data_IF_022896694341
#
_entry.id   IF_022896694341
#
_cell.length_a   1.000
_cell.length_b   1.000
_cell.length_c   1.000
_cell.angle_alpha   90.00
_cell.angle_beta   90.00
_cell.angle_gamma   90.00
#
_symmetry.space_group_name_H-M   'P 1'
#
loop_
_entity.id
_entity.type
_entity.pdbx_description
1 polymer ?
#
# COMPACT_ATOMS: atom_id res chain seq x y z
N UNK A 1 -27.62 50.77 37.87
CA UNK A 1 -27.45 50.66 36.48
C UNK A 1 -26.28 49.97 36.56
N UNK A 2 -26.03 49.32 37.07
CA UNK A 2 -24.66 48.17 37.17
C UNK A 2 -24.95 46.30 37.16
N UNK A 3 -26.39 46.44 38.16
CA UNK A 3 -26.58 44.79 37.61
C UNK A 3 -26.80 44.02 37.06
N UNK A 4 -27.62 45.24 35.58
CA UNK A 4 -28.36 44.14 35.07
C UNK A 4 -27.17 43.71 33.57
N UNK A 5 -25.89 44.31 33.60
CA UNK A 5 -25.07 44.35 32.59
C UNK A 5 -24.19 42.89 33.07
N UNK A 6 -23.89 43.13 34.23
CA UNK A 6 -23.53 41.58 34.78
C UNK A 6 -24.08 40.25 34.50
N UNK A 7 -25.23 40.00 34.83
CA UNK A 7 -26.01 39.09 33.79
C UNK A 7 -25.46 38.59 32.12
N UNK A 8 -25.58 40.04 31.32
CA UNK A 8 -24.99 39.95 30.36
C UNK A 8 -23.93 39.12 29.89
N UNK A 9 -22.82 39.77 30.39
CA UNK A 9 -20.99 39.24 30.59
C UNK A 9 -21.37 38.09 30.96
N UNK A 10 -21.69 37.41 31.98
CA UNK A 10 -21.59 36.40 32.29
C UNK A 10 -22.36 35.00 31.17
N UNK A 11 -23.99 35.57 30.27
CA UNK A 11 -23.93 34.80 29.25
C UNK A 11 -23.17 35.09 28.27
N UNK A 12 -23.38 35.82 27.89
CA UNK A 12 -21.78 35.74 26.60
C UNK A 12 -20.83 34.78 27.15
N UNK A 13 -20.10 34.61 27.92
CA UNK A 13 -18.98 33.92 28.50
C UNK A 13 -19.01 32.61 28.05
N UNK A 14 -20.76 32.03 28.28
CA UNK A 14 -20.89 30.43 28.16
C UNK A 14 -20.92 30.13 26.90
N UNK A 15 -20.88 30.76 26.08
CA UNK A 15 -20.74 30.57 24.63
C UNK A 15 -19.22 30.13 23.74
N UNK A 16 -18.26 30.11 25.45
CA UNK A 16 -17.16 29.55 24.36
C UNK A 16 -16.69 28.30 25.26
N UNK A 17 -17.84 27.54 25.61
CA UNK A 17 -17.33 26.03 26.01
C UNK A 17 -17.17 25.63 24.66
N UNK A 18 -15.91 25.76 24.13
CA UNK A 18 -15.22 25.50 22.60
C UNK A 18 -15.76 23.60 22.72
N UNK A 19 -16.37 23.45 21.53
CA UNK A 19 -16.73 22.21 21.05
C UNK A 19 -15.37 21.10 21.27
N UNK A 20 -15.13 20.59 22.41
CA UNK A 20 -13.82 19.56 22.35
C UNK A 20 -15.10 18.25 21.25
N UNK A 21 -14.80 18.49 20.41
CA UNK A 21 -14.54 17.27 19.32
C UNK A 21 -13.62 16.59 20.03
N UNK A 22 -13.72 15.40 20.89
CA UNK A 22 -12.69 14.51 21.03
C UNK A 22 -12.56 14.11 19.40
N UNK A 23 -11.32 14.11 19.61
CA UNK A 23 -10.26 13.71 18.45
C UNK A 23 -9.94 12.48 18.61
N UNK A 24 -11.43 11.66 19.00
CA UNK A 24 -11.04 10.07 19.48
C UNK A 24 -10.84 9.23 18.08
N UNK A 25 -10.77 10.02 16.91
CA UNK A 25 -9.95 9.52 15.99
C UNK A 25 -9.21 10.27 14.76
N UNK A 26 -7.65 10.58 15.51
CA UNK A 26 -6.73 10.07 14.70
C UNK A 26 -7.34 8.96 13.80
N UNK A 27 -6.76 9.42 12.36
CA UNK A 27 -7.11 8.10 11.12
C UNK A 27 -6.23 7.29 11.57
N UNK A 28 -6.54 6.71 12.38
CA UNK A 28 -5.07 5.32 12.22
C UNK A 28 -4.30 5.21 10.97
N UNK A 29 -3.08 6.00 10.99
CA UNK A 29 -1.96 6.37 9.75
C UNK A 29 -1.92 5.04 9.14
N UNK A 30 -1.28 4.05 10.37
CA UNK A 30 -1.28 2.59 10.31
C UNK A 30 -2.23 1.53 9.33
N UNK A 31 -3.47 1.69 9.51
CA UNK A 31 -4.91 1.03 8.93
C UNK A 31 -5.12 1.34 7.66
N UNK A 32 -5.71 2.86 7.94
CA UNK A 32 -6.52 3.24 6.85
C UNK A 32 -5.87 3.80 5.96
N UNK A 33 -5.91 3.83 4.02
CA UNK A 33 -5.98 3.83 3.26
C UNK A 33 -6.41 5.27 2.90
N UNK A 34 -5.40 5.88 2.30
CA UNK A 34 -5.63 7.47 1.78
C UNK A 34 -5.58 7.37 0.63
N UNK A 35 -6.43 7.32 -0.34
CA UNK A 35 -6.00 7.80 -1.98
C UNK A 35 -5.79 8.60 -2.34
N UNK A 36 -4.98 9.31 -2.72
CA UNK A 36 -4.22 10.31 -3.60
C UNK A 36 -4.58 10.40 -4.74
N UNK A 37 -4.63 10.86 -6.07
CA UNK A 37 -5.00 10.67 -6.94
C UNK A 37 -3.19 11.07 -7.78
N UNK A 38 -3.38 10.41 -8.63
CA UNK A 38 -1.61 11.03 -9.12
C UNK A 38 -2.13 11.94 -10.36
N UNK A 39 -1.27 12.96 -10.49
CA UNK A 39 -1.77 13.88 -11.13
C UNK A 39 -1.43 13.90 -13.04
N UNK A 40 -0.95 12.70 -13.06
CA UNK A 40 -0.98 12.61 -14.79
C UNK A 40 -1.77 11.10 -15.19
N UNK A 41 -1.99 10.40 -13.76
CA UNK A 41 -2.67 9.11 -14.05
C UNK A 41 -3.40 8.90 -13.03
N UNK A 42 -4.68 9.30 -12.83
CA UNK A 42 -5.59 9.87 -11.86
C UNK A 42 -6.35 8.53 -11.08
N UNK A 43 -6.12 7.30 -12.24
CA UNK A 43 -6.71 5.72 -11.51
C UNK A 43 -5.62 5.30 -10.68
N UNK A 44 -4.35 5.98 -10.54
CA UNK A 44 -3.87 5.17 -9.87
C UNK A 44 -2.78 6.46 -8.76
N UNK A 45 -2.64 5.60 -7.47
CA UNK A 45 -2.29 6.83 -6.07
C UNK A 45 -1.25 7.34 -6.64
N UNK A 46 -1.49 8.71 -6.22
CA UNK A 46 0.04 9.82 -6.34
C UNK A 46 1.30 9.19 -5.10
N UNK A 47 2.40 9.42 -5.33
CA UNK A 47 3.32 8.52 -5.25
C UNK A 47 4.44 9.68 -3.90
N UNK A 48 4.10 9.31 -2.99
CA UNK A 48 4.44 10.06 -1.25
C UNK A 48 4.95 10.02 -0.76
N UNK A 49 5.57 8.50 -0.30
CA UNK A 49 6.39 8.42 0.73
C UNK A 49 6.00 8.54 1.96
N UNK A 50 4.89 8.35 2.31
CA UNK A 50 4.46 8.98 3.44
C UNK A 50 3.27 7.90 4.35
N UNK A 51 3.48 6.16 3.86
CA UNK A 51 3.03 5.33 4.18
C UNK A 51 1.45 5.00 3.89
N UNK A 52 0.84 5.90 3.11
CA UNK A 52 -0.97 6.09 2.75
C UNK A 52 -1.20 4.52 2.35
N UNK A 53 -0.62 3.43 2.68
CA UNK A 53 -1.04 2.14 2.41
C UNK A 53 -2.03 2.26 1.06
N UNK A 54 -1.51 2.77 0.03
CA UNK A 54 -1.82 2.36 -1.42
C UNK A 54 -0.99 2.06 -2.25
N UNK A 55 -1.45 1.08 -3.26
CA UNK A 55 -0.56 0.96 -4.74
C UNK A 55 -1.63 0.99 -5.51
N UNK A 56 -0.66 1.22 -7.30
CA UNK A 56 -1.65 1.06 -8.18
C UNK A 56 -0.61 0.52 -9.43
N UNK A 57 -1.11 -0.52 -10.66
CA UNK A 57 -0.44 -0.06 -11.17
C UNK A 57 -1.40 -0.30 -12.40
N UNK A 58 -0.86 0.04 -14.06
CA UNK A 58 -1.78 -0.47 -15.16
C UNK A 58 -1.17 -1.71 -15.69
N UNK A 59 -1.95 -3.00 -15.60
CA UNK A 59 -2.12 -4.01 -15.96
C UNK A 59 -2.81 -4.13 -17.52
N UNK A 60 -2.00 -4.01 -18.29
CA UNK A 60 -2.32 -3.81 -19.82
C UNK A 60 -3.12 -2.84 -20.23
N UNK A 61 -4.39 -2.78 -20.33
CA UNK A 61 -5.05 -1.10 -19.98
C UNK A 61 -6.17 -1.13 -19.11
N UNK A 62 -5.68 -2.10 -18.20
CA UNK A 62 -6.87 -1.99 -16.97
C UNK A 62 -5.71 -1.55 -15.98
N UNK A 63 -6.74 -0.92 -14.65
CA UNK A 63 -5.71 -0.52 -13.21
C UNK A 63 -6.05 -1.21 -12.39
N UNK A 64 -4.80 -2.11 -11.80
CA UNK A 64 -4.74 -2.41 -10.71
C UNK A 64 -4.43 -2.07 -9.02
N UNK A 65 -5.56 -1.72 -8.91
CA UNK A 65 -5.66 -0.76 -7.63
C UNK A 65 -6.00 -1.45 -6.07
N UNK A 66 -5.53 -0.73 -4.85
CA UNK A 66 -6.49 -1.18 -3.87
C UNK A 66 -7.66 -0.53 -3.68
N UNK A 67 -8.65 -0.77 -3.06
CA UNK A 67 -10.10 -0.30 -2.25
C UNK A 67 -9.80 -0.49 -0.89
N UNK A 68 -10.96 0.01 -0.60
CA UNK A 68 -11.10 -0.13 1.21
C UNK A 68 -11.57 -1.23 1.81
N UNK A 69 -12.33 -2.34 0.79
CA UNK A 69 -12.33 -3.50 1.42
C UNK A 69 -11.63 -4.50 1.16
N UNK A 70 -10.23 -4.21 1.07
CA UNK A 70 -9.13 -5.31 0.79
C UNK A 70 -7.85 -5.13 1.28
N UNK A 71 -7.02 -5.93 2.52
CA UNK A 71 -6.08 -5.67 3.09
C UNK A 71 -5.12 -5.95 1.40
N UNK A 72 -4.60 -4.27 1.66
CA UNK A 72 -3.79 -3.68 0.80
C UNK A 72 -2.48 -4.61 0.34
N UNK A 73 -1.74 -5.21 1.42
CA UNK A 73 -0.20 -5.80 1.59
C UNK A 73 -0.23 -6.66 2.56
N UNK A 74 0.58 -7.34 2.51
CA UNK A 74 1.09 -8.37 3.75
C UNK A 74 2.88 -8.43 2.94
N UNK A 75 3.80 -8.39 3.92
CA UNK A 75 4.94 -8.54 4.03
C UNK A 75 5.07 -10.14 5.05
N UNK A 76 5.76 -10.85 4.69
CA UNK A 76 6.12 -12.46 4.97
C UNK A 76 7.97 -12.62 4.64
N UNK A 77 8.44 -12.97 5.85
CA UNK A 77 9.92 -13.91 5.58
C UNK A 77 9.75 -15.16 5.86
N UNK A 78 10.37 -16.18 5.09
CA UNK A 78 10.29 -17.59 5.50
C UNK A 78 11.91 -18.51 4.64
N UNK A 79 12.30 -18.42 5.45
CA UNK A 79 13.89 -19.11 5.00
C UNK A 79 15.19 -18.52 3.86
N UNK A 80 14.72 -17.27 4.50
CA UNK A 80 15.85 -16.53 3.42
C UNK A 80 15.24 -15.59 2.93
N UNK A 81 13.60 -15.56 2.56
CA UNK A 81 13.12 -14.93 1.63
C UNK A 81 12.10 -13.92 2.09
N UNK A 82 12.05 -12.87 1.30
CA UNK A 82 10.68 -11.90 1.73
C UNK A 82 9.54 -12.38 0.53
N UNK A 83 8.40 -12.44 1.09
CA UNK A 83 7.20 -12.53 0.33
C UNK A 83 6.19 -11.37 0.25
N UNK A 84 6.24 -10.77 -0.69
CA UNK A 84 5.90 -9.19 -0.64
C UNK A 84 4.73 -9.58 -1.55
N UNK A 85 3.02 -9.19 -0.95
CA UNK A 85 1.88 -9.31 -1.64
C UNK A 85 1.36 -8.32 -1.53
N UNK A 86 0.49 -7.80 -2.69
CA UNK A 86 -0.14 -6.61 -2.79
C UNK A 86 -1.51 -7.01 -3.59
N UNK A 87 -2.51 -6.51 -3.22
CA UNK A 87 -4.35 -7.16 -3.07
C UNK A 87 -4.73 -5.84 -3.63
N UNK A 88 -6.05 -6.10 -4.44
CA UNK A 88 -6.51 -5.26 -4.67
C UNK A 88 -7.96 -5.64 -6.13
N UNK A 89 -8.02 -4.68 -6.85
CA UNK A 89 -8.99 -4.67 -7.98
C UNK A 89 -8.48 -4.29 -9.24
N UNK A 90 -8.87 -5.23 -10.31
CA UNK A 90 -8.66 -4.82 -12.05
C UNK A 90 -9.75 -4.25 -12.35
N UNK A 91 -10.14 -2.76 -12.67
CA UNK A 91 -11.06 -1.78 -13.76
C UNK A 91 -10.54 -1.58 -14.59
N UNK A 92 -11.86 -0.98 -15.11
CA UNK A 92 -11.50 -0.43 -16.47
C UNK A 92 -11.40 1.51 -16.22
N UNK A 93 -10.92 1.97 -17.04
CA UNK A 93 -11.28 3.57 -16.92
C UNK A 93 -12.82 4.02 -16.68
N UNK A 94 -13.04 3.56 -17.78
CA UNK A 94 -14.67 4.05 -17.95
C UNK A 94 -15.64 2.83 -17.43
N UNK A 95 -16.36 2.62 -16.40
CA UNK A 95 -17.75 1.87 -16.01
C UNK A 95 -18.86 2.57 -17.38
N UNK A 96 -18.22 2.39 -18.69
CA UNK A 96 -19.29 3.25 -19.81
C UNK A 96 -19.80 2.72 -21.30
N UNK A 97 -18.71 1.76 -21.32
CA UNK A 97 -18.95 0.54 -22.56
C UNK A 97 -19.35 -0.87 -22.95
N UNK A 98 -18.70 -1.56 -21.82
CA UNK A 98 -18.80 -2.84 -21.46
C UNK A 98 -18.30 -3.04 -19.98
N UNK A 99 -19.61 -4.00 -19.09
CA UNK A 99 -19.25 -3.67 -17.63
C UNK A 99 -18.80 -5.04 -17.35
N UNK A 100 -17.50 -4.69 -17.40
CA UNK A 100 -16.28 -5.48 -17.01
C UNK A 100 -16.17 -5.82 -15.53
N UNK A 101 -16.77 -6.98 -14.81
CA UNK A 101 -17.15 -7.58 -13.88
C UNK A 101 -15.26 -6.85 -12.98
N UNK A 102 -15.49 -6.19 -11.79
CA UNK A 102 -14.37 -5.93 -10.95
C UNK A 102 -14.11 -7.29 -10.51
N UNK A 103 -12.32 -7.63 -11.03
CA UNK A 103 -12.22 -9.00 -10.07
C UNK A 103 -10.98 -8.04 -9.19
N UNK A 104 -10.96 -9.41 -8.21
CA UNK A 104 -9.75 -9.50 -7.36
C UNK A 104 -8.45 -9.72 -7.44
N UNK A 105 -7.53 -8.86 -7.69
CA UNK A 105 -6.37 -9.47 -7.75
C UNK A 105 -5.15 -9.31 -6.71
N UNK A 106 -4.36 -10.49 -6.73
CA UNK A 106 -3.32 -10.59 -5.68
C UNK A 106 -2.55 -10.37 -6.73
N UNK A 107 -0.84 -9.50 -6.24
CA UNK A 107 0.41 -10.21 -6.86
C UNK A 107 1.26 -10.24 -5.61
N UNK A 108 1.95 -10.93 -5.52
CA UNK A 108 3.21 -11.67 -4.93
C UNK A 108 4.58 -11.60 -5.67
N UNK A 109 5.28 -10.91 -4.71
CA UNK A 109 6.76 -10.69 -5.08
C UNK A 109 7.59 -11.85 -3.85
N UNK A 110 8.62 -12.32 -4.69
CA UNK A 110 9.18 -13.33 -3.60
C UNK A 110 10.60 -13.17 -4.14
N UNK A 111 11.48 -12.47 -2.74
CA UNK A 111 12.83 -12.39 -3.31
C UNK A 111 13.78 -12.88 -2.25
N UNK A 112 15.25 -12.88 -2.54
CA UNK A 112 16.16 -13.05 -1.25
C UNK A 112 16.46 -11.91 -0.37
N UNK A 113 16.17 -12.52 0.85
CA UNK A 113 16.26 -11.22 2.10
C UNK A 113 17.30 -11.59 3.22
N UNK A 114 17.69 -10.85 3.92
CA UNK A 114 18.77 -11.33 4.73
C UNK A 114 17.42 -11.77 6.23
N UNK A 115 18.29 -12.42 7.31
CA UNK A 115 17.33 -12.47 8.10
C UNK A 115 16.47 -11.77 8.67
N UNK A 116 14.97 -11.27 8.87
CA UNK A 116 14.26 -10.36 9.04
C UNK A 116 13.48 -10.71 10.36
N UNK A 117 13.27 -10.81 11.53
CA UNK A 117 12.60 -11.38 12.59
C UNK A 117 11.31 -10.32 13.18
N UNK A 118 11.32 -9.12 12.30
CA UNK A 118 10.44 -8.34 12.56
C UNK A 118 10.39 -7.16 11.44
N UNK A 119 8.79 -6.11 11.42
CA UNK A 119 9.36 -5.57 10.71
C UNK A 119 9.82 -4.00 10.34
N UNK A 120 10.84 -3.71 11.56
CA UNK A 120 11.77 -2.91 11.54
C UNK A 120 12.78 -3.19 11.27
N UNK A 121 13.07 -4.38 10.17
CA UNK A 121 14.41 -5.04 9.68
C UNK A 121 14.16 -4.53 8.02
N UNK A 122 12.51 -4.51 7.83
CA UNK A 122 12.82 -3.80 6.76
C UNK A 122 13.16 -2.59 5.71
N UNK A 123 13.59 -1.69 7.12
CA UNK A 123 14.33 -0.58 6.49
C UNK A 123 16.12 -0.90 6.14
N UNK A 124 16.20 -2.28 5.65
CA UNK A 124 17.51 -2.50 5.23
C UNK A 124 16.57 -2.58 3.52
N UNK A 125 15.32 -2.95 3.09
CA UNK A 125 15.01 -2.51 1.54
C UNK A 125 15.38 -0.75 1.29
N UNK A 126 15.67 -0.01 1.71
CA UNK A 126 16.24 1.30 1.56
C UNK A 126 17.11 1.67 0.72
N UNK A 127 16.41 2.35 -0.62
CA UNK A 127 17.29 2.42 -2.21
C UNK A 127 17.42 1.05 -2.73
N UNK A 128 16.93 -0.25 -2.53
CA UNK A 128 17.47 -1.51 -2.74
C UNK A 128 15.96 -2.51 -3.86
N UNK A 129 17.20 -2.50 -5.42
CA UNK A 129 16.66 -2.90 -6.44
C UNK A 129 16.37 -4.39 -6.50
N UNK A 130 15.80 -4.90 -6.64
CA UNK A 130 15.26 -6.62 -6.95
C UNK A 130 14.76 -6.66 -8.82
N UNK A 131 16.07 -7.75 -9.22
CA UNK A 131 15.91 -7.64 -10.17
C UNK A 131 15.01 -9.22 -10.51
N UNK A 132 13.48 -8.64 -11.21
CA UNK A 132 12.65 -9.54 -11.15
C UNK A 132 12.99 -11.29 -11.95
N UNK A 133 13.80 -10.99 -13.08
CA UNK A 133 13.88 -12.23 -13.65
C UNK A 133 15.35 -12.87 -13.18
N UNK A 134 16.01 -12.55 -11.89
CA UNK A 134 17.08 -13.60 -10.84
C UNK A 134 16.36 -15.21 -10.90
N UNK A 135 17.15 -16.05 -10.79
CA UNK A 135 16.67 -17.44 -10.63
C UNK A 135 16.35 -17.66 -9.12
N UNK A 136 16.39 -16.41 -8.37
CA UNK A 136 15.92 -16.96 -6.66
C UNK A 136 14.83 -16.12 -6.37
N UNK A 137 14.45 -15.89 -7.45
CA UNK A 137 13.32 -14.50 -7.53
C UNK A 137 11.70 -15.11 -7.94
N UNK A 138 10.68 -15.05 -7.69
CA UNK A 138 9.68 -15.75 -8.32
C UNK A 138 8.36 -14.05 -8.32
N UNK A 139 7.76 -14.53 -8.98
CA UNK A 139 6.60 -13.49 -9.33
C UNK A 139 5.57 -13.96 -9.56
N UNK A 140 4.45 -14.37 -8.46
CA UNK A 140 2.80 -15.27 -8.48
C UNK A 140 1.80 -13.99 -8.83
N UNK A 141 0.82 -14.54 -9.47
CA UNK A 141 -0.22 -13.65 -9.85
C UNK A 141 -1.72 -14.69 -9.20
N UNK A 142 -2.18 -14.35 -8.52
CA UNK A 142 -3.57 -14.77 -8.27
C UNK A 142 -4.93 -14.36 -9.16
N UNK A 143 -5.91 -14.36 -9.85
CA UNK A 143 -7.14 -13.15 -9.81
C UNK A 143 -8.42 -14.42 -9.34
N UNK A 144 -8.99 -13.69 -9.01
CA UNK A 144 -10.28 -13.92 -7.71
C UNK A 144 -9.89 -15.57 -7.42
N UNK A 145 -10.80 -16.08 -7.08
CA UNK A 145 -10.44 -17.39 -6.22
C UNK A 145 -9.64 -18.62 -7.13
N UNK A 146 -9.10 -18.59 -8.02
CA UNK A 146 -8.29 -19.37 -8.75
C UNK A 146 -7.00 -19.19 -7.86
N UNK A 147 -6.61 -20.71 -8.05
CA UNK A 147 -4.82 -20.76 -7.36
C UNK A 147 -3.89 -19.86 -7.85
N UNK A 148 -2.51 -18.98 -7.07
CA UNK A 148 -1.83 -18.65 -7.43
C UNK A 148 -0.92 -19.18 -8.31
N UNK A 149 -0.41 -18.38 -10.18
CA UNK A 149 -0.55 -18.78 -11.25
C UNK A 149 1.61 -18.32 -11.06
N UNK A 150 2.27 -18.77 -10.94
CA UNK A 150 3.63 -18.22 -11.19
C UNK A 150 4.13 -17.70 -12.50
N UNK A 151 4.36 -16.77 -12.53
CA UNK A 151 5.25 -15.82 -13.94
C UNK A 151 6.13 -16.24 -14.58
N UNK A 152 6.20 -15.99 -15.69
CA UNK A 152 7.39 -16.22 -16.42
C UNK A 152 7.87 -15.27 -16.80
N UNK A 153 8.28 -14.11 -15.84
CA UNK A 153 9.02 -12.85 -16.30
C UNK A 153 10.05 -13.06 -16.92
N UNK A 154 9.96 -12.18 -17.94
CA UNK A 154 11.46 -11.63 -18.88
C UNK A 154 11.77 -10.70 -19.07
N UNK A 155 11.30 -9.65 -18.09
CA UNK A 155 11.52 -8.35 -17.45
C UNK A 155 10.96 -7.83 -16.68
N UNK A 156 12.07 -6.89 -15.79
CA UNK A 156 10.94 -6.75 -14.37
C UNK A 156 12.06 -6.08 -13.10
N UNK A 157 11.45 -5.27 -12.61
CA UNK A 157 12.44 -4.20 -11.57
C UNK A 157 10.67 -4.34 -10.21
N UNK A 158 11.39 -4.86 -9.21
CA UNK A 158 10.77 -4.34 -8.15
C UNK A 158 11.95 -3.13 -7.20
N UNK A 159 11.43 -1.84 -7.08
CA UNK A 159 12.27 -1.33 -6.18
C UNK A 159 11.91 -0.42 -5.27
N UNK A 160 12.63 -0.90 -4.02
CA UNK A 160 12.48 -0.18 -2.79
C UNK A 160 13.24 0.83 -2.79
N UNK A 161 12.40 2.21 -3.02
CA UNK A 161 12.93 3.76 -3.49
C UNK A 161 13.05 4.40 -1.81
N UNK A 162 12.48 4.30 -1.06
CA UNK A 162 12.56 4.36 0.54
C UNK A 162 12.17 3.58 1.32
N UNK A 163 12.77 3.27 2.62
CA UNK A 163 12.13 2.15 3.41
C UNK A 163 12.43 3.25 4.86
N UNK A 164 11.47 3.91 5.65
CA UNK A 164 11.58 4.81 7.08
C UNK A 164 10.94 4.24 8.34
N UNK A 165 11.63 4.49 9.21
CA UNK A 165 10.54 4.93 10.60
C UNK A 165 9.18 5.71 10.72
N UNK A 166 8.28 5.19 10.39
CA UNK A 166 6.76 5.94 10.79
C UNK A 166 7.11 5.89 12.42
N UNK A 167 6.94 6.94 13.53
CA UNK A 167 7.07 7.49 14.55
C UNK A 167 5.54 8.61 15.03
N UNK A 168 5.30 8.21 15.62
CA UNK A 168 3.82 8.90 16.43
C UNK A 168 4.66 9.26 17.62
N UNK A 169 4.80 10.45 18.38
CA UNK A 169 4.67 10.61 19.45
C UNK A 169 6.47 10.33 19.93
N UNK A 170 7.33 10.21 19.25
CA UNK A 170 8.66 9.12 19.41
C UNK A 170 8.51 8.17 19.74
N UNK A 171 7.67 7.26 19.65
CA UNK A 171 7.05 5.69 19.23
C UNK A 171 6.94 4.95 18.09
N UNK A 172 7.89 4.62 17.52
CA UNK A 172 7.86 3.63 16.43
C UNK A 172 6.12 2.82 16.19
N UNK A 173 5.41 3.25 14.84
CA UNK A 173 4.41 2.42 15.09
C UNK A 173 3.92 1.37 13.76
N UNK A 174 5.27 2.28 12.40
CA UNK A 174 5.58 1.48 11.52
C UNK A 174 7.02 1.17 10.58
N UNK A 175 6.89 0.52 9.38
CA UNK A 175 7.91 1.42 8.59
C UNK A 175 7.03 1.40 7.51
N UNK A 176 7.49 2.58 6.76
CA UNK A 176 6.84 3.01 5.62
C UNK A 176 7.62 2.53 4.75
N UNK A 177 7.47 1.45 3.66
CA UNK A 177 8.42 1.04 2.43
C UNK A 177 7.25 1.84 1.04
N UNK A 178 8.25 2.81 0.64
CA UNK A 178 7.39 3.33 -0.69
C UNK A 178 8.19 2.77 -2.18
N UNK A 179 7.84 2.53 -3.06
CA UNK A 179 8.65 2.00 -4.41
C UNK A 179 7.94 2.04 -5.57
N UNK A 180 8.28 1.40 -6.08
CA UNK A 180 8.07 1.17 -8.12
C UNK A 180 7.99 -0.42 -8.71
N UNK A 181 7.57 -0.82 -8.85
CA UNK A 181 7.41 -2.18 -10.12
C UNK A 181 6.73 -1.96 -11.16
N UNK A 182 7.77 -2.70 -12.31
CA UNK A 182 6.90 -3.36 -13.23
C UNK A 182 7.15 -5.01 -13.80
N UNK A 183 6.83 -5.79 -14.61
CA UNK A 183 7.03 -6.37 -14.72
C UNK A 183 6.32 -6.73 -16.42
N UNK A 184 7.07 -7.71 -16.97
CA UNK A 184 6.72 -7.91 -18.55
C UNK A 184 6.94 -9.68 -18.41
N UNK A 185 5.83 -10.36 -18.35
CA UNK A 185 6.18 -11.82 -18.69
C UNK A 185 5.36 -12.46 -20.06
N UNK A 186 5.49 -13.81 -19.76
CA UNK A 186 5.66 -14.61 -21.09
C UNK A 186 4.33 -15.27 -21.06
N UNK A 187 3.29 -15.67 -21.93
CA UNK A 187 2.28 -16.84 -21.92
C UNK A 187 2.15 -17.14 -23.01
N UNK A 188 2.10 -18.73 -22.88
CA UNK A 188 2.62 -19.22 -24.48
C UNK A 188 3.76 -18.36 -25.70
N UNK A 189 2.82 -18.08 -26.76
CA UNK A 189 3.90 -16.71 -27.41
C UNK A 189 3.30 -15.39 -27.54
N UNK A 190 2.58 -14.96 -26.45
CA UNK A 190 2.50 -13.41 -25.76
C UNK A 190 2.79 -13.04 -24.54
N UNK A 191 3.26 -11.60 -24.75
CA UNK A 191 4.01 -10.92 -23.59
C UNK A 191 3.03 -9.81 -23.16
N UNK A 192 2.98 -9.97 -21.90
CA UNK A 192 1.78 -9.20 -21.12
C UNK A 192 2.50 -8.42 -20.21
N UNK A 193 2.17 -6.78 -19.99
CA UNK A 193 3.03 -5.84 -18.90
C UNK A 193 2.17 -5.43 -18.03
N UNK A 194 2.72 -5.55 -16.58
CA UNK A 194 2.32 -4.45 -15.41
C UNK A 194 3.19 -3.86 -15.21
N UNK A 195 3.06 -2.25 -15.52
CA UNK A 195 3.75 -1.22 -15.86
C UNK A 195 3.22 -0.24 -14.65
N UNK A 196 4.36 1.20 -14.83
CA UNK A 196 3.85 2.18 -13.77
C UNK A 196 2.84 1.93 -12.44
N UNK A 197 3.87 0.71 -12.24
CA UNK A 197 3.20 -0.11 -10.47
C UNK A 197 4.32 1.38 -9.67
N UNK A 198 3.46 1.26 -8.30
CA UNK A 198 3.69 2.19 -7.51
C UNK A 198 3.30 1.60 -6.15
N UNK A 199 3.76 1.93 -4.88
CA UNK A 199 3.74 1.61 -3.83
C UNK A 199 3.79 2.58 -2.47
N UNK A 200 3.43 2.48 -1.81
CA UNK A 200 3.33 3.44 -0.45
C UNK A 200 2.65 3.00 0.61
N UNK A 201 3.39 2.39 1.25
CA UNK A 201 3.13 1.10 2.26
C UNK A 201 3.25 1.18 3.69
N UNK A 202 2.52 0.93 5.04
CA UNK A 202 2.90 1.43 6.41
C UNK A 202 2.38 -0.50 7.14
N UNK A 203 4.09 -0.58 7.22
CA UNK A 203 4.50 -2.03 7.49
C UNK A 203 4.59 -2.23 9.06
N UNK A 204 3.59 -2.58 9.80
CA UNK A 204 3.34 -3.15 11.01
C UNK A 204 3.10 -4.03 11.61
N UNK A 205 3.08 -4.60 12.62
CA UNK A 205 2.84 -6.14 12.91
C UNK A 205 1.82 -6.71 12.68
N UNK A 206 0.88 -6.37 12.12
CA UNK A 206 -0.45 -6.56 11.52
C UNK A 206 -0.06 -7.37 10.13
N UNK A 207 0.62 -6.65 9.71
CA UNK A 207 1.15 -6.61 8.36
C UNK A 207 2.45 -7.72 7.88
N UNK A 208 3.33 -7.83 8.71
CA UNK A 208 4.22 -8.64 9.12
C UNK A 208 4.22 -9.59 9.64
N UNK A 209 4.42 -10.69 8.87
CA UNK A 209 4.77 -12.19 9.66
C UNK A 209 5.91 -12.70 9.66
N UNK A 210 6.60 -12.97 10.31
CA UNK A 210 7.92 -13.85 10.25
C UNK A 210 8.00 -15.57 10.68
N UNK A 211 7.76 -16.21 9.73
CA UNK A 211 7.64 -17.99 9.71
C UNK A 211 9.20 -18.74 10.05
N UNK A 212 9.25 -18.45 11.78
CA UNK A 212 9.94 -19.67 12.41
C UNK A 212 9.71 -21.13 11.26
N UNK A 213 10.63 -21.77 11.00
CA UNK A 213 10.60 -23.53 10.95
C UNK A 213 10.91 -23.71 12.77
#
# INVERSE_FOLDING_TARGET
MKAKYLFIVLSVLSIFVGCSKKFNSIPNLTDDLIFIRDEYYPMLPAYTELGYNTFGAMYEKQYFVVTKNIIPFKMQYEKGNMLMTLSGIVKSEESGYYNYSESKMAISFIFPFDECKSYEELLKLHNTKINLTSADCQVRQQIDTYSPKLLNVVEGELFFRRAQNLNIDDQKVAAVLSGTFWIKHRVGNQYFVIKNGRFDLSINENYFTYISK
#
